data_IF_203088937390
#
_entry.id   IF_203088937390
#
_cell.length_a   1.000
_cell.length_b   1.000
_cell.length_c   1.000
_cell.angle_alpha   90.00
_cell.angle_beta   90.00
_cell.angle_gamma   90.00
#
_symmetry.space_group_name_H-M   'P 1'
#
loop_
_entity.id
_entity.type
_entity.pdbx_description
1 polymer ?
#
# COMPACT_ATOMS: atom_id res chain seq x y z
N UNK A 1 -60.18 7.50 -2.50
CA UNK A 1 -60.40 6.72 -3.42
C UNK A 1 -59.24 8.00 -4.45
N UNK A 2 -58.88 7.58 -5.78
CA UNK A 2 -57.72 7.82 -6.79
C UNK A 2 -58.17 9.01 -7.45
N UNK A 3 -57.05 9.90 -7.78
CA UNK A 3 -56.81 10.81 -8.61
C UNK A 3 -56.36 10.69 -10.19
N UNK A 4 -56.22 10.16 -10.87
CA UNK A 4 -55.90 10.59 -12.08
C UNK A 4 -54.09 11.11 -12.02
N UNK A 5 -53.02 10.64 -13.08
CA UNK A 5 -53.54 10.88 -14.73
C UNK A 5 -52.02 10.04 -15.14
N UNK A 6 -51.75 9.04 -16.21
CA UNK A 6 -51.01 9.06 -17.46
C UNK A 6 -49.74 9.24 -16.87
N UNK A 7 -48.79 8.18 -17.59
CA UNK A 7 -47.99 8.59 -19.21
C UNK A 7 -47.65 7.05 -19.56
N UNK A 8 -47.39 6.57 -20.39
CA UNK A 8 -47.76 5.61 -21.61
C UNK A 8 -46.42 5.69 -22.39
N UNK A 9 -46.01 4.50 -23.61
CA UNK A 9 -44.62 4.60 -24.23
C UNK A 9 -43.70 3.21 -23.82
N UNK A 10 -43.34 2.26 -23.86
CA UNK A 10 -43.78 1.59 -25.05
C UNK A 10 -42.77 1.62 -25.91
N UNK A 11 -42.12 0.30 -26.79
CA UNK A 11 -41.10 -0.13 -27.36
C UNK A 11 -39.88 -0.63 -27.91
N UNK A 12 -39.27 -1.20 -28.37
CA UNK A 12 -39.83 -2.77 -29.19
C UNK A 12 -38.33 -3.41 -29.28
N UNK A 13 -38.38 -4.48 -28.89
CA UNK A 13 -37.31 -5.16 -29.48
C UNK A 13 -37.33 -6.27 -30.65
N UNK A 14 -36.41 -6.10 -31.73
CA UNK A 14 -36.03 -7.48 -32.82
C UNK A 14 -34.58 -7.85 -32.70
N UNK A 15 -34.58 -8.79 -33.24
CA UNK A 15 -33.54 -9.69 -33.48
C UNK A 15 -32.49 -9.66 -34.85
N UNK A 16 -31.48 -9.94 -34.59
CA UNK A 16 -30.68 -11.04 -35.72
C UNK A 16 -30.52 -10.00 -37.08
N UNK A 17 -28.96 -9.63 -37.09
CA UNK A 17 -28.31 -9.81 -38.45
C UNK A 17 -26.92 -9.99 -38.17
N UNK A 18 -26.74 -11.37 -38.93
CA UNK A 18 -25.15 -11.80 -39.67
C UNK A 18 -24.99 -11.45 -40.72
N UNK A 19 -23.55 -10.84 -40.61
CA UNK A 19 -23.06 -10.67 -42.11
C UNK A 19 -21.19 -11.14 -41.96
N UNK A 20 -20.73 -11.75 -43.18
CA UNK A 20 -19.73 -12.70 -42.58
C UNK A 20 -19.40 -12.14 -44.15
N UNK A 21 -18.18 -11.15 -44.06
CA UNK A 21 -17.03 -10.64 -45.36
C UNK A 21 -15.68 -11.15 -45.16
N UNK A 22 -14.49 -10.57 -46.06
CA UNK A 22 -13.14 -11.78 -45.73
C UNK A 22 -12.14 -10.44 -46.50
N UNK A 23 -11.32 -10.82 -45.70
CA UNK A 23 -9.93 -10.61 -46.65
C UNK A 23 -9.22 -9.70 -46.62
N UNK A 24 -7.65 -9.95 -46.55
CA UNK A 24 -6.64 -9.21 -47.12
C UNK A 24 -5.64 -7.86 -47.05
N UNK A 25 -5.23 -8.11 -46.35
CA UNK A 25 -3.59 -7.25 -46.29
C UNK A 25 -3.17 -6.55 -47.79
N UNK A 26 -2.50 -5.28 -47.31
CA UNK A 26 -1.74 -4.75 -48.19
C UNK A 26 -1.00 -3.88 -47.50
N UNK A 27 0.98 -4.36 -47.47
CA UNK A 27 2.26 -3.16 -47.73
C UNK A 27 1.87 -2.08 -47.22
N UNK A 28 3.42 -2.20 -47.02
CA UNK A 28 4.63 -1.28 -46.84
C UNK A 28 4.83 0.09 -47.09
N UNK A 29 5.87 0.47 -46.37
CA UNK A 29 6.92 1.93 -46.41
C UNK A 29 6.00 3.45 -46.41
N UNK A 30 6.59 4.29 -46.29
CA UNK A 30 8.08 5.06 -45.73
C UNK A 30 8.42 5.82 -45.23
N UNK A 31 9.15 6.42 -44.18
CA UNK A 31 10.18 6.89 -43.95
C UNK A 31 9.22 9.06 -44.00
N UNK A 32 9.91 9.98 -42.70
CA UNK A 32 10.27 10.80 -43.37
C UNK A 32 10.81 11.39 -42.23
N UNK A 33 12.58 11.56 -42.43
CA UNK A 33 13.53 12.57 -41.12
C UNK A 33 13.07 13.76 -41.30
N UNK A 34 13.53 14.18 -39.87
CA UNK A 34 13.90 15.41 -39.83
C UNK A 34 13.26 16.72 -38.89
N UNK A 35 13.57 17.22 -38.02
CA UNK A 35 14.36 18.01 -38.06
C UNK A 35 14.60 18.88 -36.74
N UNK A 36 15.76 18.91 -36.31
CA UNK A 36 16.38 20.08 -35.67
C UNK A 36 15.86 21.08 -34.02
N UNK A 37 16.57 20.91 -32.85
CA UNK A 37 17.51 21.62 -32.38
C UNK A 37 16.19 22.80 -32.00
N UNK A 38 15.94 23.10 -30.69
CA UNK A 38 15.71 24.86 -30.11
C UNK A 38 16.29 24.68 -28.86
N UNK A 39 17.45 25.53 -28.52
CA UNK A 39 17.83 25.40 -27.88
C UNK A 39 17.94 27.12 -27.05
N UNK A 40 17.33 27.27 -26.01
CA UNK A 40 16.74 28.49 -25.75
C UNK A 40 17.03 29.00 -24.19
N UNK A 41 18.05 29.64 -23.57
CA UNK A 41 18.55 30.33 -22.54
C UNK A 41 17.16 31.41 -22.09
N UNK A 42 16.94 31.31 -20.74
CA UNK A 42 15.95 32.45 -19.95
C UNK A 42 16.85 32.62 -18.50
N UNK A 43 17.48 33.85 -18.46
CA UNK A 43 18.32 34.42 -17.69
C UNK A 43 17.27 34.61 -16.12
N UNK A 44 18.52 34.88 -15.55
CA UNK A 44 18.11 34.78 -13.94
C UNK A 44 17.21 36.27 -13.59
N UNK A 45 16.07 35.94 -12.27
CA UNK A 45 16.66 37.27 -11.25
C UNK A 45 15.37 37.20 -10.20
N UNK A 46 15.50 37.30 -9.03
CA UNK A 46 14.30 37.44 -8.02
C UNK A 46 15.23 36.04 -7.10
N UNK A 47 16.62 36.63 -6.20
CA UNK A 47 16.42 35.33 -4.84
C UNK A 47 15.79 36.18 -3.82
N UNK A 48 14.19 35.58 -3.26
CA UNK A 48 13.92 35.81 -1.83
C UNK A 48 14.49 34.99 -1.18
N UNK A 49 15.10 34.81 -0.76
CA UNK A 49 15.71 33.80 0.73
C UNK A 49 14.55 33.80 1.52
N UNK A 50 13.92 32.63 2.03
CA UNK A 50 13.77 31.92 2.55
C UNK A 50 14.83 31.16 3.30
N UNK A 51 14.80 30.70 4.57
CA UNK A 51 15.70 29.86 4.98
C UNK A 51 14.83 28.42 5.32
N UNK A 52 15.03 27.64 3.76
CA UNK A 52 14.77 26.06 3.75
C UNK A 52 15.56 25.52 4.73
N UNK A 53 14.94 25.17 5.95
CA UNK A 53 14.92 23.71 6.95
C UNK A 53 15.53 22.68 5.71
N UNK A 54 16.61 22.56 5.30
CA UNK A 54 17.33 21.27 5.00
C UNK A 54 16.77 20.55 6.14
N UNK A 55 16.01 19.45 6.11
CA UNK A 55 16.01 18.42 7.13
C UNK A 55 16.97 17.29 6.66
N UNK A 56 17.96 17.76 7.13
CA UNK A 56 19.31 16.10 6.88
C UNK A 56 18.35 15.23 6.74
N UNK A 57 18.06 14.87 5.77
CA UNK A 57 17.58 13.30 5.12
C UNK A 57 19.13 12.48 5.17
N UNK A 58 19.14 12.04 6.36
CA UNK A 58 20.09 10.36 6.49
C UNK A 58 19.70 9.92 5.85
N UNK A 59 20.95 9.55 4.99
CA UNK A 59 21.23 8.76 3.70
C UNK A 59 20.75 7.18 4.34
N UNK A 60 19.23 6.89 3.54
CA UNK A 60 18.63 6.11 3.77
C UNK A 60 19.10 4.84 2.76
N UNK A 61 20.41 3.68 3.43
CA UNK A 61 20.92 2.88 2.30
C UNK A 61 19.57 2.23 2.15
N UNK A 62 19.03 2.44 1.03
CA UNK A 62 18.24 1.15 0.18
C UNK A 62 18.71 -0.17 -0.43
N UNK A 63 18.26 -1.11 -0.24
CA UNK A 63 19.03 -2.43 -0.92
C UNK A 63 18.44 -2.37 -2.70
N UNK A 64 19.07 -2.85 -2.90
CA UNK A 64 18.96 -3.06 -4.34
C UNK A 64 17.90 -3.86 -4.65
N UNK A 65 17.51 -3.89 -6.15
CA UNK A 65 16.31 -4.69 -6.63
C UNK A 65 16.90 -5.78 -6.83
N UNK A 66 18.21 -6.22 -6.89
CA UNK A 66 18.51 -8.29 -6.67
C UNK A 66 19.07 -8.61 -4.93
N UNK A 67 18.79 -8.04 -4.31
CA UNK A 67 19.52 -8.28 -2.98
C UNK A 67 18.68 -8.93 -2.03
N UNK A 68 17.01 -8.51 -2.35
CA UNK A 68 15.65 -9.09 -1.68
C UNK A 68 15.27 -10.04 -1.22
N UNK A 69 15.75 -10.68 0.35
CA UNK A 69 15.67 -11.91 0.88
C UNK A 69 14.46 -12.35 0.64
N UNK A 70 14.17 -13.56 0.01
CA UNK A 70 12.77 -14.51 -0.16
C UNK A 70 11.64 -13.90 1.17
N UNK A 71 10.66 -13.23 1.18
CA UNK A 71 10.30 -12.66 1.74
C UNK A 71 8.93 -14.10 2.51
N UNK A 72 8.94 -15.12 2.00
CA UNK A 72 8.26 -16.25 2.07
C UNK A 72 9.31 -17.59 2.02
N UNK A 73 9.93 -17.93 2.82
CA UNK A 73 10.53 -19.17 2.98
C UNK A 73 9.59 -20.79 2.82
N UNK A 74 10.16 -21.78 2.22
CA UNK A 74 9.53 -22.98 1.96
C UNK A 74 9.53 -23.70 3.48
N UNK A 75 7.79 -23.71 4.11
CA UNK A 75 7.68 -24.25 4.49
C UNK A 75 6.36 -23.36 6.16
N UNK A 76 6.02 -21.97 5.39
CA UNK A 76 4.58 -21.42 5.45
C UNK A 76 4.59 -20.63 7.51
N UNK A 77 5.82 -21.22 8.11
CA UNK A 77 6.13 -20.09 8.92
C UNK A 77 6.27 -19.22 9.11
N UNK A 78 5.67 -18.11 8.89
CA UNK A 78 5.60 -16.58 9.56
C UNK A 78 6.86 -16.30 10.51
N UNK A 79 7.60 -16.21 10.17
CA UNK A 79 8.87 -16.04 10.92
C UNK A 79 8.10 -15.05 12.15
N UNK A 80 8.01 -15.40 13.19
CA UNK A 80 7.57 -14.59 14.31
C UNK A 80 7.85 -13.58 15.05
N UNK A 81 8.63 -12.40 14.11
CA UNK A 81 8.71 -11.36 14.75
C UNK A 81 8.03 -10.00 13.71
N UNK A 82 7.41 -10.39 12.83
CA UNK A 82 7.19 -9.02 11.95
C UNK A 82 5.51 -8.60 11.63
N UNK A 83 4.75 -8.95 12.78
CA UNK A 83 3.14 -8.33 12.62
C UNK A 83 3.03 -7.07 11.87
N UNK A 84 1.59 -7.11 11.51
CA UNK A 84 1.14 -6.15 11.00
C UNK A 84 0.97 -4.75 11.30
N UNK A 85 2.13 -3.82 11.95
CA UNK A 85 2.15 -2.86 12.86
C UNK A 85 2.65 -1.62 11.82
N UNK A 86 2.15 -0.07 12.64
CA UNK A 86 3.10 1.09 12.24
C UNK A 86 3.78 0.71 12.93
N UNK A 87 4.49 1.76 12.65
CA UNK A 87 6.12 2.42 13.63
C UNK A 87 5.49 3.35 14.53
N UNK A 88 6.00 3.81 15.60
CA UNK A 88 5.80 4.99 16.37
C UNK A 88 6.04 6.02 15.85
N UNK A 89 5.02 6.98 16.23
CA UNK A 89 4.97 8.61 15.60
C UNK A 89 4.07 8.43 14.36
N UNK A 90 3.41 7.37 13.97
CA UNK A 90 2.73 7.35 12.89
C UNK A 90 1.16 8.06 13.34
N UNK A 91 1.06 8.87 12.65
CA UNK A 91 -0.13 9.90 12.64
C UNK A 91 -1.43 9.21 12.47
N UNK A 92 -2.45 8.65 13.24
CA UNK A 92 -3.81 8.43 12.49
C UNK A 92 -4.91 9.14 12.55
N UNK A 93 -5.87 8.98 11.50
CA UNK A 93 -6.66 10.20 11.37
C UNK A 93 -7.95 9.72 12.45
N UNK A 94 -8.43 10.94 13.16
CA UNK A 94 -9.58 11.10 13.74
C UNK A 94 -10.51 11.79 13.92
N UNK A 95 -11.75 11.96 14.06
CA UNK A 95 -12.64 12.78 13.89
C UNK A 95 -12.61 14.48 14.36
N UNK A 96 -11.26 14.51 15.78
CA UNK A 96 -11.09 15.43 16.28
C UNK A 96 -9.25 16.01 15.72
N UNK A 97 -9.26 15.40 14.63
CA UNK A 97 -7.40 15.45 14.47
C UNK A 97 -6.24 14.70 14.27
N UNK A 98 -5.34 14.36 13.90
CA UNK A 98 -4.21 13.04 13.66
C UNK A 98 -4.28 12.89 15.35
N UNK A 99 -3.83 11.94 15.48
CA UNK A 99 -3.49 11.20 17.13
C UNK A 99 -2.02 9.88 16.29
N UNK A 100 -1.01 10.23 17.21
CA UNK A 100 0.04 9.20 17.46
C UNK A 100 -0.24 7.92 17.30
N UNK A 101 0.07 7.35 17.05
CA UNK A 101 -0.39 5.48 17.36
C UNK A 101 -0.36 5.53 18.68
N UNK A 102 1.13 5.41 19.01
CA UNK A 102 0.86 5.26 20.60
C UNK A 102 -0.27 5.84 21.55
N UNK A 103 -0.57 6.92 21.11
CA UNK A 103 -1.05 7.80 22.08
C UNK A 103 -2.51 7.50 22.09
N UNK A 104 -3.15 6.66 20.92
CA UNK A 104 -4.30 6.35 20.74
C UNK A 104 -4.71 5.29 22.09
N UNK A 105 -5.86 5.49 22.43
CA UNK A 105 -6.63 4.70 23.81
C UNK A 105 -7.57 3.92 23.10
N UNK A 106 -7.92 2.50 23.98
CA UNK A 106 -9.22 1.81 23.78
C UNK A 106 -10.36 2.97 23.60
N UNK A 107 -11.53 2.66 23.03
CA UNK A 107 -12.64 3.52 22.98
C UNK A 107 -12.33 4.87 22.09
N UNK A 108 -10.89 5.36 22.03
CA UNK A 108 -11.24 6.36 20.87
C UNK A 108 -11.66 6.35 19.85
N UNK A 109 -12.02 7.32 19.38
CA UNK A 109 -12.81 6.93 17.31
C UNK A 109 -11.87 7.43 16.56
N UNK A 110 -11.84 6.41 15.54
CA UNK A 110 -10.49 6.58 14.29
C UNK A 110 -11.66 6.77 13.14
N UNK A 111 -10.96 7.21 11.73
CA UNK A 111 -11.85 7.76 11.02
C UNK A 111 -11.50 6.64 10.03
N UNK A 112 -12.54 5.62 9.69
CA UNK A 112 -12.11 4.90 8.83
C UNK A 112 -13.03 5.17 7.35
N UNK A 113 -13.01 3.84 6.32
CA UNK A 113 -13.54 4.06 5.09
C UNK A 113 -15.23 3.88 5.32
N UNK A 114 -14.98 3.10 6.60
CA UNK A 114 -16.46 2.96 6.71
C UNK A 114 -17.27 4.10 7.64
N UNK A 115 -16.28 5.07 7.72
CA UNK A 115 -16.51 5.79 8.85
C UNK A 115 -16.08 5.81 10.42
N UNK A 116 -16.50 7.15 11.03
CA UNK A 116 -15.58 6.86 12.66
C UNK A 116 -15.78 5.50 13.67
N UNK A 117 -15.13 4.56 14.10
CA UNK A 117 -15.31 3.45 14.62
C UNK A 117 -14.45 3.49 15.88
N UNK A 118 -14.64 2.59 17.04
CA UNK A 118 -13.80 2.36 18.29
C UNK A 118 -12.57 1.67 18.20
N UNK A 119 -11.39 2.04 18.86
CA UNK A 119 -10.68 1.26 19.02
C UNK A 119 -10.77 0.54 20.23
N UNK A 120 -11.01 -1.09 19.79
CA UNK A 120 -11.08 -2.15 20.73
C UNK A 120 -9.43 -2.19 21.50
N UNK A 121 -8.59 -2.45 21.02
CA UNK A 121 -7.06 -2.57 20.95
C UNK A 121 -6.00 -1.66 20.16
N UNK A 122 -5.03 -2.12 21.76
CA UNK A 122 -3.64 -1.33 20.78
C UNK A 122 -2.28 -2.27 21.24
N UNK A 123 -2.37 -3.25 19.93
CA UNK A 123 -1.43 -3.86 20.35
C UNK A 123 0.31 -3.53 20.19
N UNK A 124 1.19 -3.62 20.51
CA UNK A 124 2.40 -3.22 20.84
C UNK A 124 3.58 -4.47 20.66
N UNK A 125 4.41 -4.01 19.99
CA UNK A 125 5.51 -4.73 20.24
C UNK A 125 7.16 -3.55 19.92
N UNK A 126 7.99 -4.39 20.57
CA UNK A 126 9.26 -3.86 20.41
C UNK A 126 10.28 -4.90 20.13
N UNK A 127 10.82 -4.01 18.82
CA UNK A 127 11.92 -5.04 18.45
C UNK A 127 13.87 -4.21 18.70
N UNK A 128 14.77 -4.95 19.07
CA UNK A 128 15.89 -4.53 19.12
C UNK A 128 17.21 -5.00 18.21
N UNK A 129 17.44 -4.36 17.76
CA UNK A 129 18.74 -4.83 16.43
C UNK A 129 20.01 -5.54 17.66
N UNK A 130 20.02 -6.54 17.26
CA UNK A 130 21.19 -7.80 17.59
C UNK A 130 21.87 -8.02 17.25
N UNK A 131 22.16 -7.19 15.55
CA UNK A 131 24.06 -7.14 14.79
C UNK A 131 23.98 -6.37 14.14
N UNK A 132 24.72 -6.10 13.07
CA UNK A 132 25.08 -4.64 12.39
C UNK A 132 23.97 -4.26 11.61
N UNK A 133 22.80 -5.34 11.18
CA UNK A 133 21.87 -5.32 10.28
C UNK A 133 20.39 -5.46 10.85
N UNK A 134 19.48 -5.14 10.98
CA UNK A 134 17.95 -5.54 10.99
C UNK A 134 17.85 -6.81 10.08
N UNK A 135 16.82 -7.32 10.85
CA UNK A 135 16.31 -8.65 10.11
C UNK A 135 15.16 -8.37 9.21
N UNK A 136 15.47 -8.64 7.69
CA UNK A 136 14.60 -7.98 6.48
C UNK A 136 12.61 -8.16 6.90
N UNK A 137 12.48 -9.57 8.31
CA UNK A 137 11.19 -9.97 8.18
C UNK A 137 10.98 -8.52 9.70
N UNK A 138 11.70 -7.51 10.06
CA UNK A 138 11.80 -6.77 11.59
C UNK A 138 11.76 -5.37 11.10
N UNK A 139 12.65 -5.14 9.65
CA UNK A 139 13.27 -3.81 9.47
C UNK A 139 11.77 -2.66 8.41
N UNK A 140 11.93 -1.73 9.22
CA UNK A 140 10.44 -1.03 8.76
C UNK A 140 10.66 -0.73 7.18
N UNK A 141 9.22 -0.35 6.47
CA UNK A 141 9.37 0.28 5.01
C UNK A 141 8.90 1.38 4.99
N UNK A 142 9.77 2.71 4.46
CA UNK A 142 9.17 3.74 4.47
C UNK A 142 8.47 4.16 3.15
N UNK A 143 7.27 4.51 3.27
CA UNK A 143 6.69 4.80 2.04
C UNK A 143 6.80 6.35 1.92
N UNK A 144 7.27 6.74 1.41
CA UNK A 144 8.20 8.63 1.11
C UNK A 144 6.58 9.26 1.11
N UNK A 145 7.11 10.28 1.67
CA UNK A 145 5.75 11.54 1.31
C UNK A 145 5.35 11.72 0.08
N UNK A 146 4.27 11.45 -0.50
CA UNK A 146 3.55 12.06 -1.85
C UNK A 146 3.85 10.55 -2.33
N UNK A 147 4.63 9.52 -2.10
CA UNK A 147 5.02 8.16 -2.95
C UNK A 147 3.41 7.51 -3.68
N UNK A 148 2.34 7.61 -3.23
CA UNK A 148 0.72 6.96 -3.55
C UNK A 148 -0.27 7.65 -4.13
N UNK A 149 0.00 8.98 -3.66
CA UNK A 149 -0.61 10.46 -4.28
C UNK A 149 -0.44 11.50 -4.67
N UNK A 150 -1.23 12.58 -4.98
CA UNK A 150 -0.41 14.05 -4.71
C UNK A 150 -0.61 14.47 -3.31
N UNK A 151 -0.96 13.91 -2.66
CA UNK A 151 -1.18 14.53 -0.89
C UNK A 151 -1.05 13.36 -0.43
N UNK A 152 -0.67 12.01 -0.60
CA UNK A 152 -0.60 10.93 0.63
C UNK A 152 0.57 9.69 0.11
N UNK A 153 1.75 9.67 0.98
CA UNK A 153 0.95 10.16 2.73
C UNK A 153 1.70 11.26 2.87
N UNK A 154 0.99 12.20 3.82
CA UNK A 154 1.40 13.80 3.20
C UNK A 154 2.80 14.32 4.71
N UNK A 155 3.35 12.89 4.43
CA UNK A 155 4.59 13.05 5.30
C UNK A 155 5.47 11.48 5.11
N UNK A 156 6.67 10.85 5.54
CA UNK A 156 7.16 10.05 5.29
C UNK A 156 5.93 9.03 6.48
N UNK A 157 5.60 7.72 5.90
CA UNK A 157 4.93 6.45 6.81
C UNK A 157 5.93 5.30 6.77
N UNK A 158 6.23 4.82 8.08
CA UNK A 158 6.55 3.51 8.34
C UNK A 158 6.14 2.36 8.69
N UNK A 159 5.94 1.50 8.33
CA UNK A 159 5.18 0.25 8.20
C UNK A 159 6.04 -1.09 8.31
N UNK A 160 5.67 -2.05 8.86
CA UNK A 160 6.42 -3.58 8.66
C UNK A 160 6.26 -3.85 7.45
N UNK A 161 7.22 -4.99 7.48
CA UNK A 161 7.00 -5.39 5.90
C UNK A 161 5.78 -5.95 4.90
N UNK A 162 4.92 -6.63 6.19
CA UNK A 162 3.32 -7.38 5.75
C UNK A 162 2.50 -6.62 6.40
N UNK A 163 2.79 -5.24 6.75
CA UNK A 163 1.43 -4.26 7.38
C UNK A 163 0.79 -4.26 5.79
N UNK A 164 -0.55 -3.71 5.58
CA UNK A 164 -1.42 -3.18 3.98
C UNK A 164 -1.31 -2.12 3.76
N UNK A 165 -1.25 -1.39 2.66
CA UNK A 165 -1.66 -0.52 2.43
C UNK A 165 -3.38 -0.81 1.43
N UNK A 166 -4.22 0.15 1.69
CA UNK A 166 -5.09 -0.01 0.52
C UNK A 166 -5.28 0.43 -0.67
N UNK A 167 -4.56 -0.03 -1.72
CA UNK A 167 -4.41 0.43 -2.90
C UNK A 167 -5.60 -0.25 -4.21
N UNK A 168 -5.96 0.70 -4.81
CA UNK A 168 -6.85 0.36 -6.14
C UNK A 168 -7.99 -0.93 -5.87
N UNK A 169 -8.71 -0.82 -4.85
CA UNK A 169 -9.36 -1.91 -3.98
C UNK A 169 -8.92 -3.02 -3.31
N UNK A 170 -7.22 -2.94 -3.28
CA UNK A 170 -6.54 -4.20 -3.05
C UNK A 170 -5.65 -3.82 -1.50
N UNK A 171 -5.53 -4.86 -0.48
CA UNK A 171 -4.30 -4.69 0.56
C UNK A 171 -3.46 -5.81 0.14
N UNK A 172 -2.32 -4.47 0.00
CA UNK A 172 -1.04 -4.86 -0.67
C UNK A 172 -0.25 -4.74 0.51
N UNK A 173 -0.06 -5.74 0.79
CA UNK A 173 1.56 -5.34 2.12
C UNK A 173 2.78 -5.09 1.29
N UNK A 174 3.39 -4.20 2.49
CA UNK A 174 4.14 -2.94 2.14
C UNK A 174 5.39 -3.52 1.69
N UNK A 175 6.05 -4.54 1.86
CA UNK A 175 7.27 -5.40 1.42
C UNK A 175 6.86 -5.83 -1.01
N UNK A 176 5.67 -5.80 -0.96
CA UNK A 176 5.54 -6.16 -2.18
C UNK A 176 5.63 -4.83 -3.19
N UNK A 177 5.51 -3.71 -2.75
CA UNK A 177 5.46 -2.07 -3.13
C UNK A 177 6.66 -1.30 -3.59
N UNK A 178 7.58 -2.41 -2.42
CA UNK A 178 8.90 -2.00 -2.78
C UNK A 178 9.94 -1.78 -3.72
N UNK A 179 10.10 -0.46 -4.52
CA UNK A 179 10.51 0.33 -5.32
C UNK A 179 11.84 0.47 -5.92
N UNK A 180 12.71 0.45 -4.56
CA UNK A 180 14.23 1.17 -4.50
C UNK A 180 14.10 2.37 -4.46
N UNK A 181 12.87 3.51 -4.15
CA UNK A 181 12.85 4.79 -4.78
C UNK A 181 12.03 5.56 -3.59
N UNK A 182 10.45 5.77 -3.77
CA UNK A 182 9.48 6.82 -3.18
C UNK A 182 9.12 4.95 -2.23
N UNK A 183 9.14 3.89 -1.75
CA UNK A 183 8.92 2.81 -0.84
C UNK A 183 10.30 1.70 -1.04
N UNK A 184 10.83 1.59 0.17
CA UNK A 184 11.99 1.41 0.16
C UNK A 184 12.30 0.55 2.01
N UNK A 185 12.75 -0.45 2.07
CA UNK A 185 12.82 -1.34 3.26
C UNK A 185 14.18 -0.40 3.78
N UNK A 186 13.94 0.48 5.13
CA UNK A 186 14.57 1.11 6.10
C UNK A 186 15.80 0.16 6.57
N UNK A 187 17.00 0.94 6.16
CA UNK A 187 17.69 -0.19 7.55
C UNK A 187 18.62 1.68 8.17
N UNK A 188 17.49 2.25 8.43
CA UNK A 188 17.87 3.16 9.25
C UNK A 188 18.89 3.42 10.84
N UNK A 189 19.54 4.15 11.52
CA UNK A 189 20.06 4.44 12.70
C UNK A 189 19.85 3.56 13.55
N UNK A 190 18.39 3.14 13.73
CA UNK A 190 17.61 2.77 15.05
C UNK A 190 18.16 1.86 15.56
N UNK A 191 18.71 1.24 16.93
CA UNK A 191 18.50 0.33 17.32
C UNK A 191 17.32 -0.52 17.99
N UNK A 192 16.16 0.35 17.91
CA UNK A 192 14.68 -0.45 18.53
C UNK A 192 13.65 0.18 17.79
N UNK A 193 12.85 -0.28 17.21
CA UNK A 193 11.67 0.28 16.67
C UNK A 193 10.50 -0.55 17.53
N UNK A 194 9.66 0.54 17.50
CA UNK A 194 8.37 0.05 18.17
C UNK A 194 7.44 0.11 17.48
N UNK A 195 6.25 -0.74 17.68
CA UNK A 195 5.75 -1.40 16.67
C UNK A 195 4.16 -1.03 17.29
N UNK A 196 3.37 -0.66 16.75
CA UNK A 196 1.61 -0.73 16.90
C UNK A 196 0.95 -1.57 16.39
N UNK A 197 -0.64 -1.75 16.66
CA UNK A 197 -1.50 -2.22 15.82
C UNK A 197 -2.36 -1.56 16.44
N UNK A 198 -3.66 -1.42 15.41
CA UNK A 198 -4.80 -0.89 15.93
C UNK A 198 -6.13 -2.05 15.47
N UNK A 199 -6.42 -2.30 16.62
CA UNK A 199 -7.51 -3.46 16.58
C UNK A 199 -9.25 -2.80 16.45
N UNK A 200 -9.91 -3.04 15.59
CA UNK A 200 -11.13 -2.47 15.77
C UNK A 200 -12.26 -3.91 15.70
N UNK A 201 -13.55 -3.37 16.02
CA UNK A 201 -14.47 -4.54 16.62
C UNK A 201 -14.73 -5.38 14.55
N UNK A 202 -14.31 -4.97 13.78
CA UNK A 202 -14.12 -5.72 12.19
C UNK A 202 -12.59 -5.17 11.61
N UNK A 203 -12.58 -5.83 10.56
CA UNK A 203 -11.50 -5.48 10.06
C UNK A 203 -11.43 -4.51 8.99
N UNK A 204 -11.02 -3.38 8.91
CA UNK A 204 -11.31 -1.82 8.41
C UNK A 204 -9.69 -1.35 7.84
N UNK A 205 -9.99 -0.35 7.14
CA UNK A 205 -9.20 0.65 6.45
C UNK A 205 -8.99 1.85 7.32
N UNK A 206 -7.84 2.42 8.43
CA UNK A 206 -7.89 3.23 8.76
C UNK A 206 -7.20 4.52 7.87
N UNK A 207 -6.74 5.88 8.29
CA UNK A 207 -5.64 6.86 7.45
C UNK A 207 -4.72 7.01 8.07
N UNK A 208 -3.84 6.33 7.56
CA UNK A 208 -2.27 6.79 8.39
C UNK A 208 -1.34 7.40 7.86
N UNK A 209 -1.34 8.89 8.26
CA UNK A 209 -0.12 9.62 7.68
C UNK A 209 -1.53 10.45 6.40
N UNK A 210 -2.47 9.82 6.33
CA UNK A 210 -3.37 10.36 5.45
C UNK A 210 -3.39 8.70 4.10
N UNK A 211 -2.71 8.05 4.53
CA UNK A 211 -2.33 6.75 3.66
C UNK A 211 -3.70 5.81 4.37
N UNK A 212 -4.29 4.99 3.00
CA UNK A 212 -5.13 4.09 3.59
C UNK A 212 -4.12 2.93 3.98
N UNK A 213 -4.59 2.46 5.14
CA UNK A 213 -4.06 1.35 5.74
C UNK A 213 -5.21 0.72 6.24
N UNK A 214 -4.46 -0.69 6.81
CA UNK A 214 -5.56 -1.95 7.31
C UNK A 214 -5.25 -1.53 8.58
N UNK A 215 -5.78 -2.18 9.73
CA UNK A 215 -6.36 -2.54 11.16
C UNK A 215 -5.77 -3.91 11.26
N UNK A 216 -5.99 -4.58 12.45
CA UNK A 216 -5.63 -5.65 12.93
C UNK A 216 -6.98 -6.61 12.73
N UNK A 217 -6.35 -7.28 11.23
CA UNK A 217 -7.18 -8.74 10.86
C UNK A 217 -6.54 -10.18 11.90
N UNK A 218 -7.60 -10.38 12.44
CA UNK A 218 -7.63 -11.29 13.34
C UNK A 218 -7.61 -12.40 13.54
N UNK A 219 -6.44 -13.47 12.55
CA UNK A 219 -6.62 -14.77 12.15
C UNK A 219 -6.51 -15.76 12.96
N UNK A 220 -5.43 -15.41 13.88
CA UNK A 220 -4.80 -16.27 14.45
C UNK A 220 -5.07 -15.63 16.08
N UNK A 221 -3.91 -16.12 16.78
CA UNK A 221 -3.68 -15.60 18.39
C UNK A 221 -2.81 -14.56 18.18
N UNK A 222 -3.47 -14.17 19.60
CA UNK A 222 -2.59 -12.33 19.49
C UNK A 222 -1.51 -12.98 20.79
N UNK A 223 -1.00 -13.22 20.72
CA UNK A 223 0.15 -13.73 21.81
C UNK A 223 1.78 -13.13 21.07
N UNK A 224 1.48 -13.17 19.98
CA UNK A 224 2.98 -12.31 19.59
C UNK A 224 3.18 -10.97 19.98
N UNK A 225 2.17 -10.06 20.30
CA UNK A 225 1.88 -9.04 20.90
C UNK A 225 2.53 -8.52 22.32
N UNK A 226 3.58 -7.98 22.42
CA UNK A 226 3.68 -7.68 24.50
C UNK A 226 3.01 -7.38 25.48
N UNK A 227 2.01 -7.00 24.82
CA UNK A 227 1.28 -6.47 25.63
C UNK A 227 -0.27 -7.33 25.67
N UNK A 228 -0.07 -8.55 25.32
CA UNK A 228 -1.40 -9.50 25.09
C UNK A 228 -1.86 -9.83 26.17
N UNK A 229 -1.28 -10.10 27.68
CA UNK A 229 -1.95 -9.99 28.80
C UNK A 229 -2.86 -9.38 29.19
N UNK A 230 -2.72 -8.11 28.95
CA UNK A 230 -3.43 -6.94 29.29
C UNK A 230 -4.79 -7.41 27.96
N UNK A 231 -4.76 -7.18 26.74
CA UNK A 231 -5.86 -7.77 26.08
C UNK A 231 -6.98 -9.01 27.05
N UNK A 232 -5.91 -10.26 27.64
CA UNK A 232 -6.94 -10.89 27.80
C UNK A 232 -7.05 -11.32 29.66
N UNK A 233 -7.01 -10.48 30.27
CA UNK A 233 -7.72 -9.96 31.44
C UNK A 233 -8.52 -8.94 31.12
N UNK A 234 -8.62 -8.53 30.10
CA UNK A 234 -10.01 -7.27 29.45
C UNK A 234 -11.42 -7.92 28.94
N UNK A 235 -10.89 -8.86 27.42
CA UNK A 235 -11.67 -9.43 27.22
C UNK A 235 -11.85 -10.80 27.82
N UNK A 236 -11.15 -11.38 28.31
CA UNK A 236 -10.99 -12.58 28.67
C UNK A 236 -10.36 -13.73 27.95
N UNK A 237 -10.78 -15.01 27.87
CA UNK A 237 -10.04 -16.04 26.22
C UNK A 237 -11.44 -15.95 25.54
N UNK A 238 -11.61 -14.81 25.17
CA UNK A 238 -12.56 -14.95 23.91
C UNK A 238 -11.39 -15.45 22.61
N UNK A 239 -11.61 -16.47 21.98
CA UNK A 239 -10.92 -17.25 21.00
C UNK A 239 -11.25 -16.30 20.05
N UNK A 240 -10.28 -15.50 19.31
CA UNK A 240 -10.69 -13.94 18.28
C UNK A 240 -11.42 -14.67 16.99
N UNK A 241 -12.82 -14.19 17.39
CA UNK A 241 -13.42 -14.33 16.15
C UNK A 241 -12.92 -13.73 14.88
N UNK A 242 -12.36 -15.19 14.28
CA UNK A 242 -11.82 -14.72 12.52
C UNK A 242 -12.21 -13.53 11.95
N UNK A 243 -11.69 -12.37 12.12
CA UNK A 243 -12.03 -11.32 10.65
C UNK A 243 -11.96 -12.01 9.92
N UNK A 244 -13.18 -10.79 9.07
CA UNK A 244 -13.06 -11.16 7.39
C UNK A 244 -12.05 -9.86 7.06
N UNK A 245 -11.25 -9.80 5.74
CA UNK A 245 -10.99 -9.11 5.42
C UNK A 245 -11.66 -8.26 5.26
N UNK A 246 -11.40 -6.82 5.18
CA UNK A 246 -11.70 -5.67 4.30
C UNK A 246 -12.37 -5.57 2.69
N UNK A 247 -10.96 -5.90 2.56
CA UNK A 247 -10.81 -5.99 0.58
C UNK A 247 -9.98 -7.33 0.58
N UNK A 248 -9.78 -7.73 -0.59
CA UNK A 248 -9.30 -8.68 -1.19
C UNK A 248 -7.64 -8.79 -0.79
N UNK A 249 -6.78 -9.72 0.23
CA UNK A 249 -5.45 -9.04 0.23
C UNK A 249 -4.67 -10.08 -0.75
N UNK A 250 -3.37 -9.37 -1.11
CA UNK A 250 -2.92 -9.67 -1.89
C UNK A 250 -1.23 -10.40 -1.76
N UNK A 251 -1.28 -11.29 -1.72
CA UNK A 251 0.06 -11.96 -1.01
C UNK A 251 0.64 -12.53 -1.97
N UNK A 252 1.82 -12.87 -2.73
CA UNK A 252 2.57 -13.76 -3.57
C UNK A 252 2.75 -14.96 -2.43
N UNK A 253 2.05 -16.04 -2.63
CA UNK A 253 2.32 -17.22 -1.61
C UNK A 253 3.15 -17.98 -2.76
N UNK A 254 3.83 -18.46 -1.99
CA UNK A 254 5.21 -19.78 -2.35
C UNK A 254 4.01 -21.01 -3.46
N UNK A 255 4.86 -21.49 -3.66
CA UNK A 255 4.66 -22.88 -5.17
C UNK A 255 3.03 -22.67 -6.14
N UNK A 256 2.35 -21.92 -5.75
CA UNK A 256 1.22 -21.98 -6.30
C UNK A 256 1.62 -20.82 -7.54
N UNK A 257 2.07 -19.45 -6.98
CA UNK A 257 2.42 -18.86 -8.06
C UNK A 257 3.14 -18.96 -9.36
N UNK A 258 4.19 -20.41 -9.20
CA UNK A 258 4.92 -20.60 -10.21
C UNK A 258 3.99 -21.30 -11.24
N UNK A 259 2.74 -22.23 -10.28
CA UNK A 259 1.74 -22.75 -11.37
C UNK A 259 1.16 -21.86 -12.26
N UNK A 260 0.29 -20.50 -11.97
CA UNK A 260 0.01 -19.90 -12.91
C UNK A 260 1.07 -18.37 -13.57
N UNK A 261 2.13 -18.51 -13.18
CA UNK A 261 3.04 -18.22 -14.32
C UNK A 261 3.28 -18.64 -15.50
N UNK A 262 3.77 -20.31 -15.64
CA UNK A 262 3.16 -21.17 -16.64
C UNK A 262 1.80 -20.74 -17.83
N UNK A 263 0.88 -20.74 -16.53
CA UNK A 263 -0.89 -20.44 -17.05
C UNK A 263 -0.26 -19.39 -18.08
N UNK A 264 0.08 -17.86 -17.48
CA UNK A 264 0.12 -16.62 -18.01
C UNK A 264 1.13 -16.88 -19.62
N UNK A 265 1.86 -18.04 -19.74
CA UNK A 265 2.87 -18.07 -21.08
C UNK A 265 1.59 -18.52 -22.26
N UNK A 266 0.70 -18.78 -21.72
CA UNK A 266 -0.64 -19.70 -23.20
C UNK A 266 -1.17 -19.06 -23.61
N UNK A 267 -1.29 -17.36 -22.97
CA UNK A 267 -2.11 -16.17 -23.60
C UNK A 267 -2.03 -14.94 -23.65
N UNK A 268 -0.47 -14.77 -23.74
CA UNK A 268 -0.20 -13.42 -23.45
C UNK A 268 0.18 -12.79 -25.29
N UNK A 269 -0.69 -12.52 -26.13
CA UNK A 269 -0.45 -11.50 -26.65
C UNK A 269 -1.41 -10.32 -26.59
N UNK A 270 -2.41 -10.80 -26.06
CA UNK A 270 -3.57 -9.48 -26.41
C UNK A 270 -4.67 -8.66 -25.34
N UNK A 271 -3.95 -9.53 -23.54
CA UNK A 271 -4.23 -8.51 -22.81
C UNK A 271 -3.22 -7.95 -21.82
N UNK A 272 -3.23 -7.03 -21.24
CA UNK A 272 -1.89 -6.60 -20.22
C UNK A 272 -2.45 -7.39 -18.91
N UNK A 273 -2.31 -8.43 -18.69
CA UNK A 273 -2.15 -9.25 -17.84
C UNK A 273 -1.13 -8.87 -16.48
N UNK A 274 -0.70 -7.66 -16.29
CA UNK A 274 0.13 -7.46 -15.11
C UNK A 274 -0.92 -7.56 -13.84
N UNK A 275 -0.12 -8.65 -13.15
CA UNK A 275 -0.50 -8.90 -11.76
C UNK A 275 -0.98 -7.56 -11.18
N UNK A 276 -2.00 -7.16 -10.34
CA UNK A 276 -2.51 -5.91 -9.43
C UNK A 276 -1.43 -5.05 -8.57
N UNK A 277 -0.54 -6.27 -8.32
CA UNK A 277 0.65 -5.50 -7.38
C UNK A 277 1.76 -4.85 -8.35
N UNK A 278 2.41 -5.87 -9.32
CA UNK A 278 2.98 -5.15 -10.15
C UNK A 278 2.67 -3.53 -10.89
N UNK A 279 0.94 -3.52 -11.37
CA UNK A 279 0.93 -2.46 -11.58
C UNK A 279 0.81 -1.32 -10.94
N UNK A 280 0.29 -1.37 -9.74
CA UNK A 280 0.73 -0.85 -8.29
C UNK A 280 1.77 -0.10 -8.24
N UNK A 281 2.67 -1.01 -7.85
CA UNK A 281 4.36 -0.95 -8.05
C UNK A 281 5.18 -0.11 -9.08
N UNK A 282 4.55 -0.57 -10.31
CA UNK A 282 5.20 0.07 -11.68
C UNK A 282 4.53 1.68 -11.85
N UNK A 283 3.22 1.85 -10.71
CA UNK A 283 2.82 3.26 -10.74
C UNK A 283 3.37 4.10 -10.18
N UNK A 284 3.73 3.71 -8.69
CA UNK A 284 4.22 4.38 -7.53
C UNK A 284 5.84 4.37 -8.13
N UNK A 285 6.06 4.30 -9.09
CA UNK A 285 7.61 3.88 -9.38
C UNK A 285 7.79 5.19 -10.32
N UNK A 286 6.94 5.17 -11.29
CA UNK A 286 6.90 6.07 -12.20
C UNK A 286 6.41 7.56 -11.39
N UNK A 287 5.45 7.76 -10.65
CA UNK A 287 5.67 8.39 -9.89
C UNK A 287 6.35 9.39 -9.49
N UNK A 288 7.07 8.64 -8.41
CA UNK A 288 8.89 8.85 -8.31
C UNK A 288 9.50 9.64 -8.63
N UNK A 289 9.73 9.22 -9.91
CA UNK A 289 10.34 9.36 -11.32
C UNK A 289 9.78 11.04 -11.89
N UNK A 290 8.41 11.27 -11.84
CA UNK A 290 7.91 12.26 -12.04
C UNK A 290 8.66 13.75 -10.68
N UNK A 291 8.07 13.52 -9.92
CA UNK A 291 9.20 14.20 -8.86
C UNK A 291 10.11 14.26 -8.67
N UNK A 292 10.98 13.40 -8.87
CA UNK A 292 12.28 13.95 -8.94
C UNK A 292 12.41 14.80 -10.20
N UNK A 293 12.05 15.01 -11.17
CA UNK A 293 11.91 15.63 -12.72
C UNK A 293 11.96 17.03 -12.23
N UNK A 294 10.73 16.73 -11.44
CA UNK A 294 10.17 18.44 -10.87
C UNK A 294 10.96 19.26 -10.05
N UNK A 295 12.21 18.84 -9.30
CA UNK A 295 12.63 19.24 -7.97
C UNK A 295 14.19 19.52 -8.93
N UNK A 296 14.59 19.25 -9.73
CA UNK A 296 15.83 19.69 -11.10
C UNK A 296 15.34 21.08 -12.07
#
# INVERSE_FOLDING_TARGET
MCSLTDFYVFLYWPKSFKLRCTLENSSRRRFIKGSANLAGKIAATGMVSLPLLASMSKKTRAMGPGNWPDFNPPGGNRPAGGGHCFVRGTLIRTPEGEIAVEDLTIGALVETLNGPLPVKWIGRQRFRKDSASWHWSVAPIRVARFALSDQYPHRDLYLSPHHSLLIDGFLIPAQWLVNGRSIVLTLDDRDVVDYFHIELETHEVVFAEGAPAETLLVTDDREHFANFAEYERRYGAEVGRAMKPFAPVLEYQGARGELERLLRWAVSPVLDIRDPIQKARARIAARARAIETEVC
#
